data_IF_064799408418
#
_entry.id   IF_064799408418
#
_cell.length_a   1.000
_cell.length_b   1.000
_cell.length_c   1.000
_cell.angle_alpha   90.00
_cell.angle_beta   90.00
_cell.angle_gamma   90.00
#
_symmetry.space_group_name_H-M   'P 1'
#
loop_
_entity.id
_entity.type
_entity.pdbx_description
1 polymer ?
#
# COMPACT_ATOMS: atom_id res chain seq x y z
N UNK A 1 -2.87 -6.37 20.68
CA UNK A 1 -3.09 -6.71 19.31
C UNK A 1 -2.85 -7.58 18.37
N UNK A 2 -3.13 -9.06 18.58
CA UNK A 2 -1.97 -9.78 17.89
C UNK A 2 -2.82 -9.34 16.53
N UNK A 3 -1.59 -9.18 15.53
CA UNK A 3 -1.50 -8.99 14.15
C UNK A 3 -1.62 -10.68 12.99
N UNK A 4 -2.54 -11.56 13.91
CA UNK A 4 -2.49 -13.06 13.25
C UNK A 4 -3.01 -12.87 12.13
N UNK A 5 -2.19 -13.75 11.32
CA UNK A 5 -1.97 -14.12 9.93
C UNK A 5 -2.99 -12.86 9.51
N UNK A 6 -2.50 -12.24 8.70
CA UNK A 6 -3.22 -11.64 7.31
C UNK A 6 -2.52 -12.96 6.07
N UNK A 7 -4.08 -13.26 6.05
CA UNK A 7 -4.56 -14.24 5.01
C UNK A 7 -3.82 -13.54 3.42
N UNK A 8 -2.67 -13.29 2.54
CA UNK A 8 -2.44 -12.57 1.47
C UNK A 8 -3.40 -13.08 0.37
N UNK A 9 -3.97 -14.04 -0.16
CA UNK A 9 -4.95 -14.84 -1.02
C UNK A 9 -6.36 -13.49 -0.82
N UNK A 10 -6.60 -12.85 0.31
CA UNK A 10 -7.99 -12.01 0.65
C UNK A 10 -6.96 -10.57 0.62
N UNK A 11 -6.19 -10.32 0.72
CA UNK A 11 -5.63 -9.02 0.56
C UNK A 11 -6.41 -7.61 -0.97
N UNK A 12 -7.10 -8.76 -1.74
CA UNK A 12 -7.90 -8.09 -2.82
C UNK A 12 -8.74 -7.54 -2.50
N UNK A 13 -9.52 -7.47 -1.41
CA UNK A 13 -10.75 -6.82 -0.74
C UNK A 13 -10.96 -6.97 0.95
N UNK A 14 -9.80 -7.03 1.74
CA UNK A 14 -9.95 -7.04 2.85
C UNK A 14 -10.36 -5.60 3.42
N UNK A 15 -11.42 -5.50 4.50
CA UNK A 15 -10.79 -4.15 5.11
C UNK A 15 -10.76 -4.38 6.91
N UNK A 16 -9.44 -2.97 6.83
CA UNK A 16 -8.88 -3.23 8.74
C UNK A 16 -9.40 -2.24 9.06
N UNK A 17 -9.45 -2.44 10.61
CA UNK A 17 -9.47 -1.62 11.85
C UNK A 17 -8.23 -1.40 12.01
N UNK A 18 -7.89 0.44 12.16
CA UNK A 18 -6.43 0.78 12.42
C UNK A 18 -6.15 1.13 13.94
N UNK A 19 -5.69 0.93 14.91
CA UNK A 19 -5.58 2.08 15.99
C UNK A 19 -6.21 2.95 16.68
N UNK A 20 -6.29 3.86 15.56
CA UNK A 20 -6.91 5.12 15.03
C UNK A 20 -7.33 6.05 13.68
N UNK A 21 -8.27 6.17 13.55
CA UNK A 21 -8.53 6.27 12.32
C UNK A 21 -9.53 5.57 11.15
N UNK A 22 -9.66 5.83 10.42
CA UNK A 22 -10.87 5.08 9.54
C UNK A 22 -10.35 3.65 8.94
N UNK A 23 -11.67 3.00 8.39
CA UNK A 23 -11.58 1.26 8.41
C UNK A 23 -10.42 1.68 6.96
N UNK A 24 -9.62 1.19 6.85
CA UNK A 24 -8.62 0.93 5.57
C UNK A 24 -8.63 -0.33 4.42
N UNK A 25 -8.98 -0.62 3.59
CA UNK A 25 -9.12 -1.75 2.40
C UNK A 25 -7.37 -1.34 1.94
N UNK A 26 -7.07 -2.63 1.70
CA UNK A 26 -5.74 -3.20 1.20
C UNK A 26 -6.55 -3.30 0.14
N UNK A 27 -5.50 -3.12 -1.61
CA UNK A 27 -5.35 -4.04 -2.81
C UNK A 27 -4.43 -3.43 -3.71
N UNK A 28 -4.38 -4.51 -4.83
CA UNK A 28 -2.90 -4.24 -5.81
C UNK A 28 -3.21 -2.39 -6.25
N UNK A 29 -2.28 -2.20 -6.51
CA UNK A 29 -2.36 -0.47 -7.37
C UNK A 29 -2.91 -0.64 -8.45
N UNK A 30 -3.35 0.28 -9.44
CA UNK A 30 -3.92 0.10 -10.47
C UNK A 30 -3.50 1.93 -11.19
N UNK A 31 -3.67 1.47 -12.55
CA UNK A 31 -3.01 2.66 -13.32
C UNK A 31 -4.20 3.97 -13.14
N UNK A 32 -6.04 3.49 -12.79
CA UNK A 32 -6.34 4.54 -12.47
C UNK A 32 -5.84 5.51 -10.67
N UNK A 33 -4.86 4.49 -10.14
CA UNK A 33 -4.52 5.46 -8.99
C UNK A 33 -3.59 6.69 -9.06
N UNK A 34 -3.36 6.76 -10.56
CA UNK A 34 -2.21 7.94 -10.50
C UNK A 34 -2.19 8.86 -9.52
N UNK A 35 -4.21 9.39 -10.05
CA UNK A 35 -4.42 11.23 -9.06
C UNK A 35 -4.94 10.83 -7.60
N UNK A 36 -4.82 9.79 -7.11
CA UNK A 36 -4.61 9.40 -5.89
C UNK A 36 -3.20 9.47 -5.13
N UNK A 37 -2.44 8.49 -6.06
CA UNK A 37 -0.94 8.70 -5.23
C UNK A 37 -0.59 10.15 -5.26
N UNK A 38 -0.83 10.52 -6.52
CA UNK A 38 -0.22 12.40 -6.69
C UNK A 38 -0.47 13.32 -5.75
N UNK A 39 -1.70 12.82 -4.98
CA UNK A 39 -2.27 13.46 -4.15
C UNK A 39 -2.00 13.38 -2.21
N UNK A 40 -1.65 12.39 -2.38
CA UNK A 40 -0.90 11.67 -1.40
C UNK A 40 0.44 11.95 -0.71
N UNK A 41 1.35 12.02 -1.99
CA UNK A 41 2.76 12.23 -2.13
C UNK A 41 2.72 13.80 -2.15
N UNK A 42 2.14 14.83 -2.44
CA UNK A 42 1.74 16.58 -2.45
C UNK A 42 1.55 16.48 -1.07
N UNK A 43 0.64 15.97 -0.59
CA UNK A 43 0.37 16.07 1.09
C UNK A 43 1.27 15.40 2.17
N UNK A 44 2.15 14.71 1.45
CA UNK A 44 3.64 14.49 2.46
C UNK A 44 4.84 15.24 1.74
N UNK A 45 4.45 16.75 1.44
CA UNK A 45 5.17 17.59 0.47
C UNK A 45 6.28 16.82 0.06
N UNK A 46 6.08 15.47 -0.93
CA UNK A 46 7.04 14.76 -1.69
C UNK A 46 6.53 15.28 -3.12
N UNK A 47 7.36 16.08 -3.82
CA UNK A 47 6.55 16.66 -5.06
C UNK A 47 7.37 14.87 -6.33
N UNK A 48 6.20 14.43 -6.71
CA UNK A 48 6.73 13.09 -7.75
C UNK A 48 6.57 13.14 -9.03
N UNK A 49 8.00 12.60 -9.25
CA UNK A 49 8.21 12.73 -10.45
C UNK A 49 7.50 12.13 -11.30
N UNK A 50 6.82 12.09 -12.77
CA UNK A 50 6.47 11.64 -13.50
C UNK A 50 6.41 9.89 -13.29
N UNK A 51 7.68 9.43 -13.65
CA UNK A 51 8.79 8.29 -13.07
C UNK A 51 8.07 7.38 -12.20
N UNK A 52 8.07 8.40 -10.98
CA UNK A 52 8.15 8.04 -9.55
C UNK A 52 6.55 7.16 -9.34
N UNK A 53 5.36 7.73 -10.23
CA UNK A 53 4.06 7.62 -10.10
C UNK A 53 3.92 6.49 -11.09
N UNK A 54 4.14 6.43 -12.48
CA UNK A 54 4.62 5.14 -13.48
C UNK A 54 4.81 3.96 -12.21
N UNK A 55 6.29 3.80 -11.83
CA UNK A 55 6.36 2.71 -10.91
C UNK A 55 5.31 2.43 -10.03
N UNK A 56 4.89 3.47 -9.32
CA UNK A 56 3.40 3.15 -8.58
C UNK A 56 2.45 2.43 -8.44
N UNK A 57 2.15 3.03 -9.71
CA UNK A 57 0.74 2.43 -10.58
C UNK A 57 1.24 1.39 -11.42
N UNK A 58 2.57 0.53 -11.52
CA UNK A 58 3.06 -0.23 -12.38
C UNK A 58 3.47 -1.43 -11.67
N UNK A 59 2.44 -2.59 -11.53
CA UNK A 59 2.74 -3.67 -10.88
C UNK A 59 3.22 -5.03 -11.41
N UNK A 60 4.08 -5.44 -11.65
CA UNK A 60 4.65 -6.31 -12.12
C UNK A 60 4.91 -7.71 -11.04
N UNK A 61 4.07 -8.50 -11.81
CA UNK A 61 3.93 -9.50 -10.78
C UNK A 61 5.06 -10.82 -10.60
N UNK A 62 6.10 -10.51 -11.37
CA UNK A 62 7.08 -11.44 -11.53
C UNK A 62 8.60 -10.42 -10.42
N UNK A 63 8.59 -8.81 -10.66
CA UNK A 63 9.33 -8.49 -10.40
C UNK A 63 8.75 -7.13 -9.09
N UNK A 64 7.85 -6.94 -8.83
CA UNK A 64 7.49 -6.04 -8.20
C UNK A 64 5.98 -5.73 -7.99
N UNK A 65 5.84 -5.96 -6.52
CA UNK A 65 4.52 -5.44 -5.52
C UNK A 65 4.42 -4.39 -5.49
N UNK A 66 2.83 -3.56 -5.76
CA UNK A 66 2.74 -2.39 -5.06
C UNK A 66 1.43 -2.33 -4.27
N UNK A 67 1.29 -2.03 -3.11
CA UNK A 67 -0.29 -2.31 -2.64
C UNK A 67 -0.54 -0.61 -2.38
N UNK A 68 -1.83 -0.70 -2.37
CA UNK A 68 -2.52 0.94 -2.11
C UNK A 68 -3.59 0.34 -0.83
N UNK A 69 -3.61 1.25 0.07
CA UNK A 69 -4.33 1.77 1.22
C UNK A 69 -5.48 2.58 0.64
N UNK A 70 -6.75 1.97 0.80
CA UNK A 70 -7.90 3.03 0.66
C UNK A 70 -9.24 2.88 1.75
N UNK A 71 -9.59 4.43 1.73
CA UNK A 71 -10.72 4.63 2.75
C UNK A 71 -11.88 5.41 2.22
N UNK A 72 -13.02 4.93 2.31
CA UNK A 72 -14.26 6.02 2.40
C UNK A 72 -13.95 6.88 2.96
N UNK A 73 -13.72 8.68 1.60
CA UNK A 73 -13.38 9.79 2.24
C UNK A 73 -14.45 10.78 1.38
N UNK A 74 -14.94 11.91 1.85
CA UNK A 74 -15.82 12.82 1.09
C UNK A 74 -17.03 11.87 0.12
N UNK A 75 -17.37 10.87 0.49
CA UNK A 75 -18.32 10.40 -0.94
C UNK A 75 -17.21 9.11 -2.11
N UNK A 76 -16.13 9.62 -1.66
CA UNK A 76 -14.78 8.66 -2.83
C UNK A 76 -14.27 7.73 -1.89
N UNK A 77 -13.66 6.64 -2.91
CA UNK A 77 -12.85 6.26 -2.30
C UNK A 77 -11.01 6.99 -2.11
N UNK A 78 -10.61 7.44 -1.21
CA UNK A 78 -9.37 7.99 -1.47
C UNK A 78 -8.37 7.11 -0.98
N UNK A 79 -7.31 7.41 -1.75
CA UNK A 79 -5.59 6.61 -1.11
C UNK A 79 -5.51 7.57 -0.17
N UNK A 80 -4.72 6.37 1.07
CA UNK A 80 -4.37 7.22 2.00
C UNK A 80 -3.11 6.57 2.20
N UNK A 81 -2.72 5.49 1.67
CA UNK A 81 -1.20 4.97 1.73
C UNK A 81 -0.68 3.89 0.41
N UNK A 82 0.38 4.07 0.44
CA UNK A 82 1.08 3.12 -0.80
C UNK A 82 2.59 2.58 -0.06
N UNK A 83 2.84 1.35 -0.62
CA UNK A 83 3.62 0.67 -0.12
C UNK A 83 3.98 -0.38 -1.22
N UNK A 84 5.49 -0.56 -1.51
CA UNK A 84 6.09 -1.21 -2.74
C UNK A 84 7.17 -2.15 -2.29
N UNK A 85 7.31 -3.45 -2.78
CA UNK A 85 8.71 -4.17 -2.74
C UNK A 85 9.12 -4.71 -3.71
N UNK A 86 10.49 -5.02 -4.25
CA UNK A 86 10.98 -5.65 -4.83
C UNK A 86 10.93 -6.99 -4.37
N UNK A 87 10.68 -7.78 -5.49
CA UNK A 87 10.38 -9.33 -5.90
C UNK A 87 11.34 -10.63 -6.10
N UNK A 88 12.97 -10.05 -6.69
CA UNK A 88 13.78 -10.23 -7.04
C UNK A 88 14.91 -9.91 -6.37
N UNK A 89 14.23 -9.27 -5.31
CA UNK A 89 15.81 -8.82 -4.30
C UNK A 89 16.09 -9.85 -3.33
N UNK A 90 16.91 -10.56 -2.88
CA UNK A 90 17.50 -11.46 -1.49
C UNK A 90 16.59 -10.90 -0.38
N UNK A 91 16.71 -9.56 -0.25
CA UNK A 91 15.56 -8.99 1.06
C UNK A 91 14.62 -8.89 0.64
N UNK A 92 13.29 -9.61 1.08
CA UNK A 92 12.08 -9.12 1.46
C UNK A 92 11.64 -7.85 1.91
N UNK A 93 11.82 -6.91 2.04
CA UNK A 93 11.87 -5.50 2.69
C UNK A 93 11.27 -4.97 1.77
N UNK A 94 10.08 -3.59 1.87
CA UNK A 94 9.76 -2.66 1.48
C UNK A 94 10.41 -1.55 1.19
N UNK A 95 10.57 -1.47 -0.16
CA UNK A 95 11.71 0.04 -0.54
C UNK A 95 10.67 0.87 -0.36
N UNK A 96 9.66 0.78 -0.71
CA UNK A 96 8.75 2.27 -0.29
C UNK A 96 7.58 1.97 0.77
N UNK A 97 7.32 3.01 1.47
CA UNK A 97 6.06 3.43 2.10
C UNK A 97 5.94 4.31 2.51
N UNK A 98 4.68 5.07 2.10
CA UNK A 98 4.10 6.90 2.31
C UNK A 98 3.05 6.30 2.58
N UNK A 99 2.40 7.35 3.65
CA UNK A 99 0.91 7.22 4.24
C UNK A 99 0.26 8.53 4.90
N UNK A 100 -0.66 8.76 4.67
CA UNK A 100 -1.37 9.76 5.57
C UNK A 100 -1.71 9.55 7.08
N UNK A 101 0.11 9.89 7.81
CA UNK A 101 -0.14 9.99 9.13
C UNK A 101 -1.39 10.88 10.09
N UNK A 102 -1.73 11.61 9.10
CA UNK A 102 -3.03 12.52 10.24
C UNK A 102 -4.20 11.91 10.11
N UNK A 103 -4.30 11.33 9.25
CA UNK A 103 -5.41 10.56 9.40
C UNK A 103 -5.62 8.87 9.65
N UNK A 104 -4.20 8.15 9.54
CA UNK A 104 -4.68 6.49 10.33
C UNK A 104 -2.88 6.78 11.38
N UNK A 105 -3.35 5.86 11.95
CA UNK A 105 -2.20 5.66 13.10
C UNK A 105 -2.31 4.07 12.81
N UNK A 106 -1.06 3.25 12.68
CA UNK A 106 -0.02 2.18 12.23
C UNK A 106 -0.67 1.57 10.63
N UNK A 107 -0.87 2.67 9.93
CA UNK A 107 -1.09 2.18 8.34
C UNK A 107 0.39 1.70 8.11
N UNK A 108 1.31 1.92 8.10
CA UNK A 108 2.74 1.52 7.73
C UNK A 108 3.07 0.38 7.50
N UNK A 109 3.12 -0.28 9.46
CA UNK A 109 3.14 -1.53 9.54
C UNK A 109 2.06 -2.48 8.93
N UNK A 110 1.14 -2.22 9.01
CA UNK A 110 0.57 -2.63 8.16
C UNK A 110 0.49 -2.65 7.19
N UNK A 111 0.90 -2.50 6.13
CA UNK A 111 1.23 -1.82 4.37
C UNK A 111 2.69 -2.90 4.42
N UNK A 112 3.80 -2.57 5.50
CA UNK A 112 4.71 -3.74 5.56
C UNK A 112 4.94 -5.03 5.58
N UNK A 113 3.89 -5.25 6.51
CA UNK A 113 2.92 -6.55 7.07
C UNK A 113 2.90 -7.03 5.85
N UNK A 114 1.72 -6.59 5.09
CA UNK A 114 1.00 -6.76 3.84
C UNK A 114 2.22 -7.23 2.95
N UNK A 115 2.78 -6.18 2.56
CA UNK A 115 3.98 -6.90 1.42
C UNK A 115 4.71 -7.74 1.49
N UNK A 116 5.50 -8.07 2.80
CA UNK A 116 6.27 -9.13 3.05
C UNK A 116 5.68 -10.57 3.50
N UNK A 117 4.36 -10.54 3.34
CA UNK A 117 3.35 -11.68 3.89
C UNK A 117 2.96 -12.17 2.57
N UNK A 118 2.96 -10.71 1.63
CA UNK A 118 2.55 -11.81 -0.25
C UNK A 118 4.02 -11.75 -0.85
N UNK A 119 4.86 -11.37 -0.69
CA UNK A 119 6.38 -11.78 -1.36
C UNK A 119 6.69 -12.82 -0.63
N UNK A 120 6.97 -13.24 0.39
CA UNK A 120 7.16 -14.83 1.09
C UNK A 120 6.74 -15.98 0.07
N UNK A 121 5.15 -15.88 0.05
CA UNK A 121 4.32 -16.80 -0.46
C UNK A 121 4.52 -17.20 -2.03
N UNK A 122 5.39 -16.45 -2.51
CA UNK A 122 6.08 -16.51 -3.96
C UNK A 122 7.03 -17.09 -4.23
N UNK A 123 8.00 -17.48 -3.28
CA UNK A 123 9.03 -18.02 -2.68
C UNK A 123 8.99 -19.69 -2.74
N UNK A 124 7.47 -19.88 -2.02
CA UNK A 124 7.33 -21.38 -1.65
C UNK A 124 6.80 -21.96 -2.64
#
# INVERSE_FOLDING_TARGET
>A
MVLDQLDPGALLSRTYQLPAGPRVRLRLARRSDRVGLARLLEQRGIEPSTLQLERLVRYDPRRRLVICATTPLDGTEAIVGVGAIELDSSELEPDTIVVDDRLTDGLADLLAAALVGRAGRRVA
#
